data_IF_137042227651
#
_entry.id   IF_137042227651
#
_cell.length_a   1.000
_cell.length_b   1.000
_cell.length_c   1.000
_cell.angle_alpha   90.00
_cell.angle_beta   90.00
_cell.angle_gamma   90.00
#
_symmetry.space_group_name_H-M   'P 1'
#
loop_
_entity.id
_entity.type
_entity.pdbx_description
1 polymer ?
#
# COMPACT_ATOMS: atom_id res chain seq x y z
N UNK A 1 -15.98 -26.56 5.17
CA UNK A 1 -15.48 -26.77 3.47
C UNK A 1 -15.46 -25.23 4.00
N UNK A 2 -13.87 -24.86 3.99
CA UNK A 2 -13.34 -23.48 3.84
C UNK A 2 -13.83 -22.21 4.42
N UNK A 3 -13.40 -21.91 5.45
CA UNK A 3 -13.77 -19.90 5.90
C UNK A 3 -13.17 -19.49 5.27
N UNK A 4 -13.95 -18.61 4.09
CA UNK A 4 -13.62 -17.33 3.88
C UNK A 4 -13.68 -16.13 4.61
N UNK A 5 -12.74 -15.92 5.21
CA UNK A 5 -12.48 -14.28 5.76
C UNK A 5 -13.03 -13.38 5.31
N UNK A 6 -14.25 -13.14 5.27
CA UNK A 6 -15.02 -11.74 4.18
C UNK A 6 -14.39 -11.06 5.11
N UNK A 7 -13.54 -10.39 4.47
CA UNK A 7 -12.68 -8.92 4.35
C UNK A 7 -13.93 -7.88 3.48
N UNK A 8 -14.88 -7.86 4.02
CA UNK A 8 -15.51 -7.13 3.92
C UNK A 8 -15.96 -5.76 4.38
N UNK A 9 -14.67 -5.11 4.33
CA UNK A 9 -14.78 -3.58 5.24
C UNK A 9 -16.17 -3.00 5.20
N UNK A 10 -16.80 -3.40 6.01
CA UNK A 10 -18.76 -2.64 6.10
C UNK A 10 -18.27 -1.29 6.36
N UNK A 11 -18.64 -0.30 5.26
CA UNK A 11 -18.41 1.23 4.76
C UNK A 11 -19.74 1.94 6.23
N UNK A 12 -19.14 2.33 7.45
CA UNK A 12 -19.94 3.25 8.35
C UNK A 12 -19.48 4.44 8.25
N UNK A 13 -20.10 5.14 7.51
CA UNK A 13 -19.56 6.83 7.29
C UNK A 13 -19.31 7.04 9.20
N UNK A 14 -18.14 8.09 9.11
CA UNK A 14 -17.79 8.95 9.88
C UNK A 14 -15.80 8.91 10.24
N UNK A 15 -15.76 10.23 9.18
CA UNK A 15 -14.85 11.22 9.43
C UNK A 15 -13.43 10.60 9.31
N UNK A 16 -12.57 10.65 8.23
CA UNK A 16 -11.21 11.44 8.16
C UNK A 16 -10.53 9.72 7.89
N UNK A 17 -10.89 8.60 8.51
CA UNK A 17 -10.02 7.26 8.61
C UNK A 17 -10.31 6.60 7.61
N UNK A 18 -11.63 6.45 6.79
CA UNK A 18 -12.14 5.08 5.72
C UNK A 18 -11.58 5.36 4.72
N UNK A 19 -11.28 6.35 3.97
CA UNK A 19 -10.89 6.64 2.76
C UNK A 19 -9.30 5.81 2.91
N UNK A 20 -8.81 6.42 3.82
CA UNK A 20 -7.18 6.12 3.99
C UNK A 20 -7.38 4.54 4.68
N UNK A 21 -7.56 4.20 4.84
CA UNK A 21 -7.37 2.52 4.95
C UNK A 21 -8.02 1.62 3.43
N UNK A 22 -9.14 2.34 2.75
CA UNK A 22 -9.54 1.94 1.47
C UNK A 22 -8.36 2.04 0.54
N UNK A 23 -7.54 2.91 0.81
CA UNK A 23 -5.90 4.01 -0.26
C UNK A 23 -5.18 2.72 0.19
N UNK A 24 -4.67 2.73 1.84
CA UNK A 24 -3.95 1.59 2.05
C UNK A 24 -3.95 0.31 1.50
N UNK A 25 -5.31 -0.17 1.42
CA UNK A 25 -5.73 -1.92 1.23
C UNK A 25 -5.90 -1.46 -0.17
N UNK A 26 -5.93 -0.91 -1.31
CA UNK A 26 -5.51 -0.86 -2.58
C UNK A 26 -4.30 -0.64 -3.15
N UNK A 27 -3.77 -0.15 -2.56
CA UNK A 27 -2.06 -0.33 -2.89
C UNK A 27 -0.88 -1.00 -2.44
N UNK A 28 -1.48 -2.00 -1.40
CA UNK A 28 -1.17 -3.53 -0.84
C UNK A 28 -1.58 -4.21 -1.54
N UNK A 29 -2.56 -4.24 -1.94
CA UNK A 29 -3.67 -5.40 -2.84
C UNK A 29 -2.64 -4.80 -4.59
N UNK A 30 -2.07 -4.06 -4.91
CA UNK A 30 -1.88 -3.55 -5.92
C UNK A 30 -0.17 -4.15 -5.83
N UNK A 31 0.59 -3.69 -5.03
CA UNK A 31 1.71 -4.28 -4.68
C UNK A 31 2.23 -5.76 -4.38
N UNK A 32 0.91 -6.36 -3.93
CA UNK A 32 1.00 -7.59 -4.03
C UNK A 32 0.45 -8.36 -5.31
N UNK A 33 0.01 -7.38 -6.12
CA UNK A 33 -0.16 -8.21 -7.83
C UNK A 33 0.94 -8.20 -8.30
N UNK A 34 2.01 -7.29 -7.76
CA UNK A 34 3.17 -7.11 -8.45
C UNK A 34 4.52 -8.13 -7.84
N UNK A 35 4.32 -9.33 -8.44
CA UNK A 35 4.73 -11.01 -7.68
C UNK A 35 6.07 -10.60 -7.70
N UNK A 36 6.80 -9.10 -7.92
CA UNK A 36 8.59 -8.80 -7.88
C UNK A 36 8.59 -8.01 -6.55
N UNK A 37 8.04 -7.44 -5.98
CA UNK A 37 8.05 -6.79 -4.97
C UNK A 37 7.11 -7.87 -3.74
N UNK A 38 8.00 -7.79 -2.46
CA UNK A 38 8.30 -8.48 -1.26
C UNK A 38 6.92 -7.81 -0.45
N UNK A 39 5.78 -7.61 -0.71
CA UNK A 39 4.96 -6.80 -0.42
C UNK A 39 4.66 -7.43 1.14
N UNK A 40 5.23 -8.53 1.57
CA UNK A 40 5.03 -9.10 2.62
C UNK A 40 5.95 -8.36 3.93
N UNK A 41 7.10 -7.68 3.24
CA UNK A 41 8.02 -6.77 4.07
C UNK A 41 8.05 -5.61 3.90
N UNK A 42 6.93 -5.53 3.22
CA UNK A 42 6.35 -3.61 2.86
C UNK A 42 5.39 -3.14 3.41
N UNK A 43 5.51 -2.34 4.21
CA UNK A 43 3.87 -2.43 5.20
C UNK A 43 3.56 -0.63 4.75
N UNK A 44 2.45 -0.39 3.96
CA UNK A 44 2.24 0.66 3.82
C UNK A 44 1.24 1.64 4.50
N UNK A 45 1.67 2.37 4.85
CA UNK A 45 0.92 3.40 6.16
C UNK A 45 0.52 4.77 5.36
N UNK A 46 -0.32 5.16 5.81
CA UNK A 46 -0.69 6.13 5.35
C UNK A 46 -0.71 7.76 6.24
N UNK A 47 -0.55 8.88 5.49
CA UNK A 47 -0.64 10.07 6.99
C UNK A 47 -0.89 11.04 5.97
N UNK A 48 -2.06 11.83 6.73
CA UNK A 48 -3.04 12.61 6.29
C UNK A 48 -3.44 12.20 4.90
N UNK A 49 -2.61 13.42 4.17
CA UNK A 49 -2.73 13.54 2.33
C UNK A 49 -1.70 12.55 1.99
N UNK A 50 -0.47 11.88 2.45
CA UNK A 50 0.43 10.94 1.47
C UNK A 50 0.36 9.73 2.03
N UNK A 51 1.09 8.63 1.07
CA UNK A 51 1.23 7.42 1.37
C UNK A 51 2.71 7.38 1.87
N UNK A 52 3.04 6.32 2.69
CA UNK A 52 4.56 6.26 3.47
C UNK A 52 4.27 4.91 3.10
N UNK A 53 5.28 3.81 2.12
CA UNK A 53 5.93 3.30 2.12
C UNK A 53 7.36 2.51 2.62
N UNK A 54 7.01 1.71 3.74
CA UNK A 54 7.98 1.83 4.48
C UNK A 54 8.50 0.29 4.72
N UNK A 55 9.52 -0.25 4.98
CA UNK A 55 9.97 -1.62 4.62
C UNK A 55 11.31 -1.94 4.13
N UNK A 56 11.69 -3.18 3.82
CA UNK A 56 12.68 -3.73 3.19
C UNK A 56 12.40 -4.27 1.39
N UNK A 57 13.41 -3.66 0.69
CA UNK A 57 13.41 -4.63 -0.50
C UNK A 57 14.66 -4.77 -0.95
N UNK A 58 14.51 -5.86 -1.74
CA UNK A 58 16.25 -6.60 -2.13
C UNK A 58 16.48 -5.72 -3.74
N UNK A 59 16.41 -5.11 -4.32
CA UNK A 59 16.43 -4.00 -5.50
C UNK A 59 15.94 -2.89 -5.98
N UNK A 60 16.86 -2.07 -6.03
CA UNK A 60 16.54 -0.89 -6.22
C UNK A 60 15.03 -0.53 -7.54
N UNK A 61 14.64 -1.42 -8.40
CA UNK A 61 13.88 -1.57 -9.18
C UNK A 61 12.61 -1.80 -8.17
N UNK A 62 12.59 -2.39 -7.54
CA UNK A 62 11.35 -2.41 -6.45
C UNK A 62 10.66 -1.34 -5.89
N UNK A 63 11.79 -0.19 -5.68
CA UNK A 63 11.18 0.81 -4.77
C UNK A 63 10.60 1.46 -5.77
N UNK A 64 11.54 1.61 -7.18
CA UNK A 64 10.69 2.78 -8.39
C UNK A 64 9.52 2.23 -8.63
N UNK A 65 9.15 0.69 -8.80
CA UNK A 65 7.45 0.07 -9.19
C UNK A 65 6.56 0.25 -7.93
N UNK A 66 6.97 0.30 -6.59
CA UNK A 66 6.36 0.17 -5.40
C UNK A 66 5.78 1.82 -5.67
N UNK A 67 6.32 2.82 -5.82
CA UNK A 67 6.37 3.67 -6.07
C UNK A 67 5.49 4.07 -7.09
N UNK A 68 5.80 3.80 -8.22
CA UNK A 68 5.22 3.71 -9.40
C UNK A 68 3.22 3.37 -9.67
N UNK A 69 3.22 2.09 -8.51
CA UNK A 69 2.04 1.64 -7.95
C UNK A 69 1.31 2.39 -7.27
N UNK A 70 2.04 2.93 -5.84
CA UNK A 70 1.46 4.21 -5.23
C UNK A 70 0.64 5.05 -5.53
N UNK A 71 1.72 5.67 -6.61
CA UNK A 71 1.62 7.30 -7.36
C UNK A 71 0.06 6.42 -8.36
N UNK A 72 -0.20 5.57 -9.12
CA UNK A 72 -1.06 5.20 -9.35
C UNK A 72 -2.54 5.13 -9.03
N UNK A 73 -2.37 4.96 -8.32
CA UNK A 73 -3.41 4.84 -6.72
C UNK A 73 -3.96 6.63 -5.93
N UNK A 74 -3.13 6.63 -5.58
CA UNK A 74 -3.12 8.43 -4.84
C UNK A 74 -2.34 9.52 -5.56
N UNK A 75 -2.18 9.38 -6.55
CA UNK A 75 -1.47 10.55 -7.62
C UNK A 75 -0.09 10.59 -6.91
N UNK A 76 0.35 11.67 -8.05
CA UNK A 76 1.94 11.35 -8.39
C UNK A 76 2.46 12.59 -7.41
N UNK A 77 3.04 12.67 -6.74
CA UNK A 77 3.75 13.50 -5.66
C UNK A 77 3.12 13.70 -3.95
N UNK A 78 2.10 12.74 -3.73
CA UNK A 78 1.41 12.47 -2.63
C UNK A 78 2.21 10.70 -2.06
N UNK A 79 3.25 10.16 -2.69
CA UNK A 79 3.82 8.80 -1.98
C UNK A 79 4.95 8.84 -1.65
N UNK A 80 5.14 8.37 -0.69
CA UNK A 80 6.62 8.99 -0.05
C UNK A 80 7.01 6.98 0.57
N UNK A 81 8.49 7.39 -0.80
CA UNK A 81 9.00 6.03 -0.09
C UNK A 81 10.30 5.74 1.03
N UNK A 82 10.15 5.14 1.98
CA UNK A 82 11.10 4.62 3.24
C UNK A 82 11.49 3.59 3.32
N UNK A 83 11.62 2.75 2.20
CA UNK A 83 11.92 1.45 1.79
C UNK A 83 13.93 1.46 1.91
N UNK A 84 14.04 0.45 2.91
CA UNK A 84 15.72 0.53 2.78
C UNK A 84 15.99 -0.87 2.09
N UNK A 85 17.21 -0.59 1.54
CA UNK A 85 17.93 -1.82 0.91
C UNK A 85 18.35 -2.67 2.01
N UNK A 86 18.13 -3.91 2.02
CA UNK A 86 19.40 -4.73 2.53
C UNK A 86 20.29 -5.29 1.51
#
# INVERSE_FOLDING_TARGET
MLGVPAFMVHENSGGEGHGDAATRASVEGALHADGDLDAEEITVTTSGSYVILEGFVHQRGDVERAIEIAESIVGRGYVRSRLLRR
#
